data_IF_981635059205
#
_entry.id   IF_981635059205
#
_cell.length_a   1.000
_cell.length_b   1.000
_cell.length_c   1.000
_cell.angle_alpha   90.00
_cell.angle_beta   90.00
_cell.angle_gamma   90.00
#
_symmetry.space_group_name_H-M   'P 1'
#
loop_
_entity.id
_entity.type
_entity.pdbx_description
1 polymer ?
#
# COMPACT_ATOMS: atom_id res chain seq x y z
N UNK A 1 -20.53 25.42 -1.89
CA UNK A 1 -19.58 25.50 -0.38
C UNK A 1 -18.52 24.46 -0.46
N UNK A 2 -17.25 24.58 -0.58
CA UNK A 2 -16.55 23.38 -0.18
C UNK A 2 -16.87 23.51 1.38
N UNK A 3 -16.77 21.83 1.58
CA UNK A 3 -16.74 21.51 3.26
C UNK A 3 -15.22 21.19 3.28
N UNK A 4 -15.00 22.26 4.36
CA UNK A 4 -14.03 21.88 5.14
C UNK A 4 -13.57 21.96 6.14
N UNK A 5 -13.27 20.78 6.39
CA UNK A 5 -12.80 20.01 7.33
C UNK A 5 -11.37 20.07 8.41
N UNK A 6 -11.63 19.79 9.43
CA UNK A 6 -10.05 19.85 10.01
C UNK A 6 -9.90 18.38 11.02
N UNK A 7 -8.42 18.17 10.69
CA UNK A 7 -8.21 16.94 11.49
C UNK A 7 -6.93 16.85 11.94
N UNK A 8 -6.96 16.29 13.22
CA UNK A 8 -5.68 16.84 14.10
C UNK A 8 -4.91 15.46 13.37
N UNK A 9 -3.41 16.18 13.43
CA UNK A 9 -2.10 15.31 12.97
C UNK A 9 -1.75 14.93 14.42
N UNK A 10 -0.81 13.71 13.80
CA UNK A 10 0.50 13.07 14.55
C UNK A 10 1.47 13.73 14.05
N UNK A 11 2.24 13.90 14.97
CA UNK A 11 4.03 13.86 14.71
C UNK A 11 5.00 12.67 14.63
N UNK A 12 5.51 12.50 13.89
CA UNK A 12 6.81 11.29 14.24
C UNK A 12 7.61 11.61 15.16
N UNK A 13 8.90 11.29 15.78
CA UNK A 13 9.59 11.42 16.26
C UNK A 13 10.68 12.45 15.99
N UNK A 14 10.53 13.02 15.04
CA UNK A 14 11.44 13.63 13.83
C UNK A 14 11.04 15.38 13.50
N UNK A 15 9.48 15.49 14.06
CA UNK A 15 8.73 16.37 13.95
C UNK A 15 7.98 16.42 12.85
N UNK A 16 7.60 15.87 12.02
CA UNK A 16 6.94 15.51 10.89
C UNK A 16 5.76 15.24 10.70
N UNK A 17 4.77 16.16 10.61
CA UNK A 17 3.40 16.00 10.16
C UNK A 17 2.83 14.57 9.83
N UNK A 18 2.30 13.97 10.53
CA UNK A 18 1.67 12.89 9.97
C UNK A 18 -0.04 12.07 10.36
N UNK A 19 -0.25 11.53 9.05
CA UNK A 19 -1.76 10.84 9.27
C UNK A 19 -1.72 9.16 9.47
N UNK A 20 -2.57 8.68 10.38
CA UNK A 20 -2.50 6.97 9.98
C UNK A 20 -3.41 6.93 8.81
N UNK A 21 -3.07 5.63 8.35
CA UNK A 21 -3.57 4.84 7.63
C UNK A 21 -4.73 3.70 8.63
N UNK A 22 -5.95 3.86 8.83
CA UNK A 22 -6.86 3.46 9.88
C UNK A 22 -7.56 2.64 9.31
N UNK A 23 -8.33 2.06 9.91
CA UNK A 23 -9.85 1.24 9.87
C UNK A 23 -9.95 0.00 9.08
N UNK A 24 -10.69 -0.61 9.38
CA UNK A 24 -11.23 -1.62 8.47
C UNK A 24 -12.41 -2.27 8.51
N UNK A 25 -13.38 -3.48 8.45
CA UNK A 25 -14.80 -4.15 8.78
C UNK A 25 -14.97 -4.66 9.91
N UNK A 26 -16.28 -4.08 10.03
CA UNK A 26 -17.29 -4.94 11.00
C UNK A 26 -18.57 -5.78 10.10
N UNK A 27 -19.12 -6.39 10.75
CA UNK A 27 -20.38 -7.78 10.17
C UNK A 27 -21.08 -7.04 9.09
N UNK A 28 -21.57 -5.22 9.30
CA UNK A 28 -22.45 -4.90 8.18
C UNK A 28 -21.93 -2.99 8.44
N UNK A 29 -20.80 -2.75 8.76
CA UNK A 29 -20.19 -1.84 8.59
C UNK A 29 -18.63 -1.59 8.36
N UNK A 30 -18.62 -0.37 8.22
CA UNK A 30 -16.58 -0.64 8.05
C UNK A 30 -16.36 0.98 7.83
N UNK A 31 -15.43 1.18 8.00
CA UNK A 31 -14.73 2.73 7.72
C UNK A 31 -13.24 2.55 7.53
N UNK A 32 -12.94 3.48 6.59
CA UNK A 32 -10.85 3.67 5.97
C UNK A 32 -10.67 5.11 5.93
N UNK A 33 -9.48 4.88 6.27
CA UNK A 33 -9.14 6.29 6.05
C UNK A 33 -7.45 5.61 5.03
N UNK A 34 -7.36 6.38 4.51
CA UNK A 34 -5.58 6.08 3.38
C UNK A 34 -5.19 7.59 3.20
N UNK A 35 -3.92 7.64 3.33
CA UNK A 35 -3.25 9.09 3.20
C UNK A 35 -2.67 8.66 1.96
N UNK A 36 -2.80 9.56 0.77
CA UNK A 36 -1.68 9.77 -1.33
C UNK A 36 -1.22 10.53 -1.27
N UNK A 37 -0.22 10.27 -2.34
CA UNK A 37 0.27 12.19 -2.98
C UNK A 37 -1.17 13.06 -3.27
N UNK A 38 -1.08 13.69 -3.52
CA UNK A 38 -1.70 14.65 -4.79
C UNK A 38 -2.14 14.01 -6.22
N UNK A 39 -1.25 13.09 -6.46
CA UNK A 39 -1.66 12.26 -7.41
C UNK A 39 -2.23 10.66 -7.10
N UNK A 40 -2.86 10.38 -6.18
CA UNK A 40 -3.44 9.48 -5.34
C UNK A 40 -2.15 8.15 -5.44
N UNK A 41 -1.06 8.53 -5.44
CA UNK A 41 0.37 7.09 -5.76
C UNK A 41 0.45 7.18 -4.20
N UNK A 42 0.55 5.84 -3.97
CA UNK A 42 0.87 5.11 -2.26
C UNK A 42 2.22 6.08 -1.70
N UNK A 43 1.92 6.28 -0.17
CA UNK A 43 3.05 6.89 -0.29
C UNK A 43 3.99 5.81 1.24
N UNK A 44 4.99 5.91 1.23
CA UNK A 44 6.36 5.63 2.10
C UNK A 44 5.59 6.05 3.79
N UNK A 45 5.53 4.80 4.27
CA UNK A 45 5.13 4.67 5.80
C UNK A 45 6.36 5.04 6.16
N UNK A 46 6.55 5.30 7.38
CA UNK A 46 7.62 6.07 8.44
C UNK A 46 7.15 4.89 9.74
N UNK A 47 6.14 4.54 10.31
CA UNK A 47 5.76 3.40 11.39
C UNK A 47 4.89 2.45 10.46
N UNK A 48 5.05 0.56 10.98
CA UNK A 48 3.42 0.04 10.82
C UNK A 48 3.45 -0.09 12.06
N UNK A 49 1.92 -0.57 12.52
CA UNK A 49 2.02 -1.09 13.68
C UNK A 49 1.73 -2.91 13.69
N UNK A 50 2.52 -3.59 14.37
CA UNK A 50 2.66 -4.97 14.36
C UNK A 50 1.88 -5.77 15.34
N UNK A 51 2.30 -5.09 16.72
CA UNK A 51 1.12 -5.64 17.68
C UNK A 51 0.86 -4.73 18.50
N UNK A 52 -0.45 -4.81 19.52
CA UNK A 52 -1.07 -4.73 20.35
C UNK A 52 -2.18 -4.69 19.94
N UNK A 53 -3.55 -3.58 20.35
CA UNK A 53 -5.03 -3.79 19.54
C UNK A 53 -4.86 -3.46 18.03
N UNK A 54 -4.56 -3.99 16.95
CA UNK A 54 -4.52 -3.53 15.75
C UNK A 54 -5.79 -3.60 15.20
N UNK A 55 -7.13 -4.11 15.68
CA UNK A 55 -8.45 -4.20 14.94
C UNK A 55 -9.25 -3.29 14.26
N UNK A 56 -9.06 -2.78 13.19
CA UNK A 56 -9.94 -1.89 12.65
C UNK A 56 -9.23 -0.40 13.25
N UNK A 57 -7.72 -0.45 14.09
CA UNK A 57 -7.68 0.55 14.93
C UNK A 57 -6.02 1.83 13.73
N UNK A 58 -5.08 2.39 14.28
CA UNK A 58 -3.78 2.95 13.51
C UNK A 58 -3.38 1.53 12.67
N UNK A 59 -2.96 1.63 11.43
CA UNK A 59 -2.33 0.48 10.91
C UNK A 59 -0.48 1.25 11.06
N UNK A 60 -0.96 2.40 9.98
CA UNK A 60 0.37 2.59 9.43
C UNK A 60 0.37 4.27 9.47
N UNK A 61 2.08 4.95 10.03
CA UNK A 61 2.15 6.00 10.17
C UNK A 61 2.81 6.65 8.71
N UNK A 62 1.71 7.59 8.41
CA UNK A 62 2.15 8.48 6.78
C UNK A 62 2.86 9.54 6.75
N UNK A 63 3.62 9.84 6.77
CA UNK A 63 3.78 11.52 6.80
C UNK A 63 3.12 12.41 5.63
N UNK A 64 2.68 13.53 5.81
CA UNK A 64 2.23 14.32 5.03
C UNK A 64 2.60 15.68 4.76
N UNK A 65 1.70 16.53 3.42
CA UNK A 65 2.26 17.53 3.31
C UNK A 65 1.22 18.21 2.91
N UNK A 66 1.02 19.38 2.10
CA UNK A 66 0.23 20.44 1.68
C UNK A 66 0.03 19.93 0.03
N UNK A 67 -1.62 19.63 -0.38
CA UNK A 67 -1.58 18.81 -1.58
C UNK A 67 -1.44 17.62 -1.24
N UNK A 68 -1.30 17.12 -0.61
CA UNK A 68 -1.42 15.41 -0.24
C UNK A 68 -3.19 15.42 0.02
N UNK A 69 -3.43 14.18 -0.29
CA UNK A 69 -5.22 13.73 -0.23
C UNK A 69 -5.36 12.35 0.84
N UNK A 70 -6.73 12.79 1.00
CA UNK A 70 -7.02 11.87 2.37
C UNK A 70 -8.07 10.76 1.34
N UNK A 71 -8.17 9.99 1.48
CA UNK A 71 -9.20 9.17 1.22
C UNK A 71 -10.29 8.17 2.45
N UNK A 72 -10.97 8.78 2.37
CA UNK A 72 -12.14 8.95 3.26
C UNK A 72 -13.12 7.41 3.14
N UNK A 73 -13.65 6.16 3.69
CA UNK A 73 -14.54 5.54 2.91
C UNK A 73 -15.75 5.07 4.13
N UNK A 74 -16.61 5.11 4.66
CA UNK A 74 -17.85 5.03 5.43
C UNK A 74 -18.63 3.98 4.61
N UNK A 75 -18.78 2.64 4.90
CA UNK A 75 -19.36 1.66 4.52
C UNK A 75 -20.45 1.00 5.63
N UNK A 76 -21.72 1.31 5.49
CA UNK A 76 -23.01 0.41 6.00
C UNK A 76 -23.71 -0.47 5.05
N UNK A 77 -23.31 -1.71 5.09
CA UNK A 77 -24.13 -2.92 4.50
C UNK A 77 -23.53 -2.74 2.84
N UNK A 78 -24.05 -2.67 2.13
CA UNK A 78 -23.88 -2.48 0.41
C UNK A 78 -23.77 -0.71 0.34
N UNK A 79 -23.80 0.03 0.91
CA UNK A 79 -23.93 1.41 0.82
C UNK A 79 -22.60 2.29 0.92
N UNK A 80 -21.78 2.39 0.17
CA UNK A 80 -20.01 3.15 0.13
C UNK A 80 -20.74 4.66 -0.30
N UNK A 81 -20.25 5.46 0.91
CA UNK A 81 -20.14 6.58 0.99
C UNK A 81 -18.32 6.52 0.60
N UNK A 82 -18.11 7.44 -0.51
CA UNK A 82 -16.46 8.10 -0.73
C UNK A 82 -16.33 9.30 -0.32
N UNK A 83 -15.52 9.39 0.31
CA UNK A 83 -15.16 11.15 0.39
C UNK A 83 -13.69 11.58 0.38
N UNK A 84 -13.00 11.96 -1.06
CA UNK A 84 -11.78 12.79 -1.34
C UNK A 84 -11.29 13.90 -0.55
N UNK A 85 -10.50 14.62 0.11
CA UNK A 85 -10.20 15.91 0.68
C UNK A 85 -8.59 16.02 0.23
N UNK A 86 -8.75 16.88 -0.25
CA UNK A 86 -6.99 17.29 0.04
C UNK A 86 -6.18 17.99 1.01
N UNK A 87 -5.57 18.09 1.35
CA UNK A 87 -4.82 19.11 2.66
C UNK A 87 -4.53 19.86 2.02
N UNK A 88 -5.04 21.48 2.50
CA UNK A 88 -4.80 22.25 1.69
C UNK A 88 -3.66 23.44 2.33
N UNK A 89 -3.94 23.32 4.17
CA UNK A 89 -3.03 23.82 4.83
C UNK A 89 -2.80 22.84 5.85
N UNK A 90 -1.28 22.73 6.70
CA UNK A 90 -1.13 21.96 7.90
C UNK A 90 -0.43 23.59 8.70
N UNK A 91 -1.32 23.53 9.87
CA UNK A 91 -1.14 24.69 11.07
C UNK A 91 -0.66 23.85 12.56
N UNK A 92 0.54 23.77 12.79
CA UNK A 92 0.90 22.84 13.62
C UNK A 92 0.32 21.54 13.91
N UNK A 93 -0.73 20.95 14.89
CA UNK A 93 -0.68 19.95 15.20
C UNK A 93 -2.20 19.69 14.05
N UNK A 94 -2.64 20.59 13.17
CA UNK A 94 -3.67 20.60 12.68
C UNK A 94 -3.59 20.88 11.07
N UNK A 95 -4.57 19.50 10.61
CA UNK A 95 -4.59 19.70 9.04
C UNK A 95 -5.75 20.24 8.70
N UNK A 96 -5.77 21.38 7.67
CA UNK A 96 -7.30 21.93 6.82
C UNK A 96 -7.35 21.11 5.70
N UNK A 97 -8.57 19.76 5.68
CA UNK A 97 -8.66 19.58 4.26
C UNK A 97 -10.10 20.19 3.96
N UNK A 98 -10.19 19.87 2.12
CA UNK A 98 -11.20 20.64 1.57
C UNK A 98 -11.19 19.51 0.41
N UNK A 99 -12.69 18.93 0.71
CA UNK A 99 -13.28 17.92 -0.52
C UNK A 99 -12.70 18.34 -1.80
N UNK A 100 -12.11 17.47 -2.63
CA UNK A 100 -11.51 17.83 -4.19
C UNK A 100 -12.47 16.53 -5.12
N UNK A 101 -12.63 17.21 -6.12
CA UNK A 101 -13.12 16.08 -7.30
C UNK A 101 -11.79 15.64 -8.37
N UNK A 102 -10.51 16.15 -7.90
CA UNK A 102 -9.47 15.83 -8.59
C UNK A 102 -8.88 14.24 -8.93
N UNK A 103 -8.67 13.87 -9.88
CA UNK A 103 -8.38 13.01 -11.04
C UNK A 103 -7.56 12.02 -9.76
N UNK A 104 -7.96 11.42 -8.20
CA UNK A 104 -7.23 10.41 -7.75
C UNK A 104 -7.64 8.99 -8.55
N UNK A 105 -5.64 8.32 -8.23
CA UNK A 105 -6.07 6.97 -8.60
C UNK A 105 -7.00 6.22 -8.40
N UNK A 106 -7.61 5.38 -9.08
CA UNK A 106 -8.72 4.49 -8.76
C UNK A 106 -7.83 3.73 -7.67
N UNK A 107 -6.89 3.25 -8.06
CA UNK A 107 -6.10 2.21 -6.99
C UNK A 107 -6.17 2.48 -5.57
N UNK A 108 -6.66 4.05 -5.21
CA UNK A 108 -6.13 4.29 -4.19
C UNK A 108 -7.87 3.98 -3.66
N UNK A 109 -8.87 4.68 -4.05
CA UNK A 109 -10.41 4.37 -3.43
C UNK A 109 -10.36 3.10 -3.90
N UNK A 110 -10.15 1.91 -4.41
CA UNK A 110 -10.16 0.69 -4.00
C UNK A 110 -9.96 0.08 -3.27
N UNK A 111 -8.72 0.49 -3.11
CA UNK A 111 -8.05 -0.13 -1.77
C UNK A 111 -8.09 0.28 -0.53
N UNK A 112 -9.05 1.97 -0.51
CA UNK A 112 -9.79 1.87 0.95
C UNK A 112 -11.31 1.39 1.18
N UNK A 113 -11.88 1.02 -0.07
CA UNK A 113 -13.09 0.20 0.07
C UNK A 113 -13.08 -1.36 0.15
N UNK A 114 -11.54 -1.83 0.11
CA UNK A 114 -11.58 -3.29 0.03
C UNK A 114 -11.09 -3.22 1.65
N UNK A 115 -10.05 -2.09 2.34
CA UNK A 115 -10.25 -2.10 3.80
C UNK A 115 -11.37 -1.99 4.26
N UNK A 116 -12.22 -1.13 3.73
CA UNK A 116 -13.75 -1.16 4.73
C UNK A 116 -14.63 -2.14 4.93
N UNK A 117 -13.91 -3.15 4.09
CA UNK A 117 -14.68 -4.45 3.75
C UNK A 117 -13.96 -5.94 4.90
N UNK A 118 -13.06 -5.77 4.84
CA UNK A 118 -11.71 -6.49 5.45
C UNK A 118 -12.17 -6.27 7.36
N UNK A 119 -12.64 -7.54 7.52
CA UNK A 119 -12.95 -7.94 9.14
C UNK A 119 -12.05 -8.07 10.03
N UNK A 120 -12.05 -6.68 10.96
CA UNK A 120 -10.98 -6.93 11.92
C UNK A 120 -9.41 -6.56 11.39
N UNK A 121 -9.88 -5.39 10.04
CA UNK A 121 -8.27 -5.51 9.88
C UNK A 121 -7.21 -5.06 10.71
N UNK A 122 -6.31 -5.66 10.32
CA UNK A 122 -5.18 -5.71 11.52
C UNK A 122 -3.59 -5.21 10.55
N UNK A 123 -3.75 -4.92 9.46
CA UNK A 123 -2.73 -4.41 8.41
C UNK A 123 -2.60 -3.10 7.65
N UNK A 124 -2.23 -2.36 6.91
CA UNK A 124 -2.27 -1.03 6.07
C UNK A 124 -2.40 -2.22 4.73
N UNK A 125 -2.75 -0.83 3.32
CA UNK A 125 -3.53 -1.61 2.34
C UNK A 125 -3.01 -0.36 1.73
N UNK A 126 -2.35 0.69 1.56
CA UNK A 126 -1.91 1.43 0.74
C UNK A 126 -0.65 2.03 1.05
N UNK A 127 0.08 1.49 1.05
CA UNK A 127 1.84 2.13 1.58
C UNK A 127 2.41 1.25 0.54
N UNK A 128 3.70 2.21 0.09
CA UNK A 128 4.54 1.77 -1.05
C UNK A 128 5.40 1.02 0.23
N UNK A 129 5.69 -0.36 0.71
CA UNK A 129 7.09 -0.98 0.94
C UNK A 129 8.14 -1.18 0.07
N UNK A 130 9.12 -0.08 0.43
CA UNK A 130 10.70 -0.25 -0.36
C UNK A 130 10.89 -1.63 0.27
N UNK A 131 10.56 -3.14 -0.61
CA UNK A 131 11.65 -3.84 -0.44
C UNK A 131 12.77 -3.33 -1.11
N UNK A 132 13.67 -3.95 0.21
CA UNK A 132 15.14 -3.79 -1.18
C UNK A 132 15.15 -5.31 -2.03
N UNK A 133 14.51 -4.49 -3.65
CA UNK A 133 14.99 -5.91 -3.98
C UNK A 133 16.49 -6.26 -4.09
N UNK A 134 16.51 -7.37 -3.21
CA UNK A 134 17.94 -8.27 -2.89
C UNK A 134 17.96 -8.42 -4.88
N UNK A 135 19.65 -7.81 -5.35
CA UNK A 135 19.55 -8.25 -6.76
C UNK A 135 19.74 -9.97 -6.79
N UNK A 136 18.76 -10.33 -7.77
CA UNK A 136 18.62 -11.90 -8.12
C UNK A 136 19.78 -11.74 -9.07
N UNK A 137 21.08 -11.82 -8.61
CA UNK A 137 22.44 -12.10 -8.65
C UNK A 137 22.66 -13.91 -8.83
N UNK A 138 21.63 -14.79 -9.06
CA UNK A 138 21.47 -16.02 -8.86
C UNK A 138 20.22 -17.04 -9.36
N UNK A 139 19.91 -15.97 -11.11
CA UNK A 139 19.10 -17.12 -11.79
C UNK A 139 19.32 -17.67 -12.82
N UNK A 140 20.87 -17.62 -13.66
CA UNK A 140 21.07 -17.68 -14.86
C UNK A 140 22.19 -19.14 -14.98
N UNK A 141 22.59 -20.09 -13.90
CA UNK A 141 23.29 -20.90 -14.05
C UNK A 141 22.75 -22.27 -13.72
N UNK A 142 21.59 -22.31 -13.97
CA UNK A 142 20.48 -23.49 -14.08
C UNK A 142 20.59 -23.85 -15.60
N UNK A 143 21.07 -23.63 -16.55
CA UNK A 143 20.48 -23.74 -17.98
C UNK A 143 21.97 -24.07 -19.06
N UNK A 144 22.66 -25.51 -17.98
CA UNK A 144 23.67 -26.20 -19.19
C UNK A 144 23.81 -27.25 -18.12
N UNK A 145 22.94 -28.53 -17.75
CA UNK A 145 23.94 -29.70 -17.24
C UNK A 145 23.10 -31.01 -18.16
N UNK A 146 22.26 -30.88 -18.67
CA UNK A 146 21.68 -31.47 -19.75
C UNK A 146 22.31 -31.49 -21.40
N UNK A 147 23.40 -31.31 -21.81
CA UNK A 147 23.87 -31.82 -23.30
C UNK A 147 25.06 -33.34 -22.69
N UNK A 148 23.97 -33.92 -23.03
CA UNK A 148 24.23 -35.14 -23.02
C UNK A 148 25.42 -35.22 -24.08
N UNK A 149 26.44 -35.83 -23.38
CA UNK A 149 28.09 -36.36 -24.36
C UNK A 149 27.71 -36.50 -25.96
N UNK A 150 28.30 -36.11 -27.08
CA UNK A 150 27.97 -37.06 -28.21
C UNK A 150 28.66 -38.27 -28.52
N UNK A 151 28.15 -39.23 -28.41
CA UNK A 151 28.31 -40.57 -28.77
C UNK A 151 29.05 -40.60 -30.07
N UNK A 152 30.39 -40.78 -30.26
CA UNK A 152 31.61 -41.09 -31.04
C UNK A 152 31.34 -42.39 -31.54
N UNK A 153 30.28 -42.80 -32.55
CA UNK A 153 30.71 -44.52 -33.26
C UNK A 153 32.02 -44.69 -34.02
N UNK A 154 32.75 -45.21 -33.47
CA UNK A 154 33.84 -45.80 -33.77
C UNK A 154 33.42 -47.19 -35.01
N UNK A 155 33.58 -47.32 -36.00
CA UNK A 155 33.96 -48.20 -36.39
C UNK A 155 35.17 -49.17 -36.24
N UNK A 156 35.22 -50.36 -36.40
CA UNK A 156 35.48 -51.12 -36.04
C UNK A 156 35.44 -52.66 -37.25
N UNK A 157 36.34 -52.57 -38.07
CA UNK A 157 36.98 -53.40 -38.50
C UNK A 157 37.56 -54.73 -38.08
N UNK A 158 37.47 -55.77 -38.64
CA UNK A 158 38.49 -56.58 -38.49
C UNK A 158 38.33 -58.05 -37.99
N UNK A 159 38.12 -59.20 -38.98
CA UNK A 159 38.41 -60.07 -39.97
C UNK A 159 38.41 -61.58 -38.48
N UNK A 160 38.03 -62.58 -39.79
CA UNK A 160 38.63 -64.10 -39.18
C UNK A 160 38.78 -64.91 -37.94
N UNK A 161 37.60 -65.83 -37.85
CA UNK A 161 38.36 -67.34 -37.78
C UNK A 161 37.70 -68.26 -38.43
#
# INVERSE_FOLDING_TARGET
>A
MDIIRTMPLHRSRSGLACLYECGGGLTNTGGAQLVTSPTGKPKRAIHIRTHGNLCNDDHALIPVKVGDCVVSVDRHWDRVSIQVERITAIDGDTATLERTDDLISYDAIQAAVEKSRDYHCRQPYYIQQLFEEQPTAQAENDIMEDIEEPVFFEEDEFDEI
#
